data_IF_965969647789
#
_entry.id   IF_965969647789
#
_cell.length_a   1.000
_cell.length_b   1.000
_cell.length_c   1.000
_cell.angle_alpha   90.00
_cell.angle_beta   90.00
_cell.angle_gamma   90.00
#
_symmetry.space_group_name_H-M   'P 1'
#
loop_
_entity.id
_entity.type
_entity.pdbx_description
1 polymer ?
#
# COMPACT_ATOMS: atom_id res chain seq x y z
N UNK A 1 44.14 9.95 -4.98
CA UNK A 1 43.75 11.12 -3.76
C UNK A 1 42.27 11.76 -4.55
N UNK A 2 42.48 12.62 -5.29
CA UNK A 2 40.81 13.56 -5.74
C UNK A 2 39.94 12.31 -6.07
N UNK A 3 39.89 11.66 -6.19
CA UNK A 3 38.82 10.47 -6.35
C UNK A 3 38.38 9.93 -4.67
N UNK A 4 38.88 9.48 -4.06
CA UNK A 4 38.28 9.44 -2.77
C UNK A 4 37.85 10.50 -1.47
N UNK A 5 38.29 11.91 -2.19
CA UNK A 5 37.61 12.82 -2.01
C UNK A 5 36.51 13.04 -2.12
N UNK A 6 36.26 12.70 -3.59
CA UNK A 6 34.65 12.75 -4.18
C UNK A 6 33.82 11.45 -3.87
N UNK A 7 34.49 10.49 -3.36
CA UNK A 7 33.39 9.81 -2.58
C UNK A 7 32.81 9.76 -1.07
N UNK A 8 34.04 10.29 -0.38
CA UNK A 8 34.11 10.67 0.83
C UNK A 8 32.23 11.62 1.24
N UNK A 9 32.96 12.78 0.22
CA UNK A 9 32.41 13.95 0.26
C UNK A 9 30.55 13.56 -0.60
N UNK A 10 30.32 12.31 -1.18
CA UNK A 10 28.58 11.86 -1.83
C UNK A 10 28.46 11.08 -0.68
N UNK A 11 29.09 10.28 0.20
CA UNK A 11 29.11 9.85 1.31
C UNK A 11 28.62 10.35 2.57
N UNK A 12 29.46 11.42 3.05
CA UNK A 12 28.31 12.88 3.64
C UNK A 12 27.07 13.32 3.35
N UNK A 13 26.95 13.24 2.13
CA UNK A 13 25.65 14.19 1.34
C UNK A 13 25.47 13.30 1.87
N UNK A 14 24.57 12.13 1.06
CA UNK A 14 23.87 11.33 1.37
C UNK A 14 23.38 10.87 2.78
N UNK A 15 24.71 10.53 3.33
CA UNK A 15 24.44 10.48 5.27
C UNK A 15 23.68 11.56 5.99
N UNK A 16 23.67 13.11 5.19
CA UNK A 16 23.07 13.92 5.62
C UNK A 16 21.55 13.98 4.77
N UNK A 17 21.30 13.45 3.46
CA UNK A 17 20.23 13.19 3.11
C UNK A 17 19.67 12.10 3.98
N UNK A 18 19.76 10.75 4.31
CA UNK A 18 19.24 10.21 5.29
C UNK A 18 19.04 10.75 6.31
N UNK A 19 19.45 11.50 7.14
CA UNK A 19 19.61 12.02 8.61
C UNK A 19 18.88 13.43 8.01
N UNK A 20 18.39 13.63 7.39
CA UNK A 20 17.09 14.47 6.95
C UNK A 20 16.02 14.26 6.97
N UNK A 21 16.07 13.03 6.42
CA UNK A 21 14.65 12.25 6.09
C UNK A 21 14.65 11.35 7.17
N UNK A 22 15.28 11.07 8.34
CA UNK A 22 15.58 10.38 9.59
C UNK A 22 14.98 11.22 10.39
N UNK A 23 15.43 12.64 10.57
CA UNK A 23 14.71 13.62 11.80
C UNK A 23 13.69 14.25 11.14
N UNK A 24 13.05 14.40 10.04
CA UNK A 24 11.87 13.97 9.24
C UNK A 24 10.85 13.13 9.54
N UNK A 25 11.43 11.77 9.63
CA UNK A 25 10.63 11.00 10.27
C UNK A 25 10.52 10.61 11.41
N UNK A 26 11.60 11.17 12.18
CA UNK A 26 11.29 11.32 13.93
C UNK A 26 10.38 12.42 14.11
N UNK A 27 10.56 13.78 13.56
CA UNK A 27 9.69 15.07 14.14
C UNK A 27 7.87 14.36 13.23
N UNK A 28 8.05 13.42 12.78
CA UNK A 28 6.69 12.71 12.18
C UNK A 28 5.75 12.00 13.53
N UNK A 29 7.02 11.33 14.34
CA UNK A 29 6.73 10.87 15.86
C UNK A 29 6.29 11.86 16.59
N UNK A 30 6.53 12.82 16.46
CA UNK A 30 6.67 13.97 17.25
C UNK A 30 5.03 15.16 17.53
N UNK A 31 4.52 14.56 16.14
CA UNK A 31 3.27 15.12 15.78
C UNK A 31 2.72 13.89 16.08
N UNK A 32 2.36 13.91 17.34
CA UNK A 32 1.21 12.97 17.65
C UNK A 32 0.05 13.17 17.01
N UNK A 33 -0.69 12.78 16.32
CA UNK A 33 -2.26 12.47 16.02
C UNK A 33 -2.84 13.50 17.33
N UNK A 34 -3.49 14.64 16.72
CA UNK A 34 -3.93 15.37 17.04
C UNK A 34 -4.94 16.48 15.94
N UNK A 35 -4.45 16.61 14.95
CA UNK A 35 -5.40 17.04 14.05
C UNK A 35 -6.25 15.70 13.35
N UNK A 36 -7.34 15.76 13.99
CA UNK A 36 -8.48 15.15 13.62
C UNK A 36 -9.26 15.88 13.29
N UNK A 37 -8.69 17.06 12.47
CA UNK A 37 -9.71 17.76 11.55
C UNK A 37 -10.04 17.42 10.08
N UNK A 38 -11.21 16.52 10.04
CA UNK A 38 -11.05 16.43 8.48
C UNK A 38 -12.32 17.61 7.79
N UNK A 39 -12.09 17.31 6.58
CA UNK A 39 -13.22 18.14 5.48
C UNK A 39 -14.63 17.82 6.22
N UNK A 40 -15.30 18.58 6.55
CA UNK A 40 -16.80 18.45 7.13
C UNK A 40 -17.66 17.59 5.75
N UNK A 41 -18.47 16.76 6.10
CA UNK A 41 -18.87 15.63 5.31
C UNK A 41 -19.57 16.13 3.81
N UNK A 42 -19.33 16.95 3.55
CA UNK A 42 -19.62 17.41 2.23
C UNK A 42 -18.64 17.40 1.16
N UNK A 43 -17.45 16.82 1.30
CA UNK A 43 -16.90 15.64 0.66
C UNK A 43 -16.79 14.43 0.54
N UNK A 44 -17.76 13.27 1.34
CA UNK A 44 -17.30 12.19 1.52
C UNK A 44 -18.32 11.76 -0.16
N UNK A 45 -17.52 10.96 -0.62
CA UNK A 45 -18.11 10.68 -1.85
C UNK A 45 -19.88 9.53 -1.78
N UNK A 46 -20.29 10.04 -2.31
CA UNK A 46 -22.16 9.09 -1.99
C UNK A 46 -22.36 8.54 -3.13
N UNK A 47 -21.37 7.87 -4.39
CA UNK A 47 -21.63 6.86 -5.11
C UNK A 47 -20.56 5.64 -4.92
N UNK A 48 -20.65 4.53 -5.13
CA UNK A 48 -19.38 3.58 -5.23
C UNK A 48 -19.40 3.65 -6.61
N UNK A 49 -17.99 3.03 -6.80
CA UNK A 49 -17.75 3.17 -7.42
C UNK A 49 -17.11 1.35 -8.24
N UNK A 50 -17.43 1.18 -9.25
CA UNK A 50 -16.78 -0.56 -9.45
C UNK A 50 -15.59 -0.39 -9.87
N UNK A 51 -15.18 -1.24 -9.31
CA UNK A 51 -13.50 -1.64 -8.99
C UNK A 51 -13.43 -3.12 -8.50
N UNK A 52 -12.07 -3.86 -9.18
CA UNK A 52 -11.53 -5.00 -8.08
C UNK A 52 -10.96 -4.77 -6.79
N UNK A 53 -10.14 -4.15 -6.25
CA UNK A 53 -9.70 -3.48 -5.42
C UNK A 53 -10.06 -4.99 -4.25
N UNK A 54 -8.72 -5.48 -4.37
CA UNK A 54 -9.13 -6.02 -3.37
C UNK A 54 -7.93 -6.26 -2.07
N UNK A 55 -7.63 -6.28 -1.02
CA UNK A 55 -6.29 -6.72 0.11
C UNK A 55 -6.94 -7.51 0.99
N UNK A 56 -6.26 -9.19 0.96
CA UNK A 56 -6.11 -10.10 2.13
C UNK A 56 -4.89 -10.09 3.37
N UNK A 57 -5.82 -9.78 4.60
CA UNK A 57 -4.51 -9.47 5.46
C UNK A 57 -4.78 -10.45 6.26
N UNK A 58 -3.47 -11.56 6.78
CA UNK A 58 -3.57 -12.76 7.50
C UNK A 58 -3.07 -12.23 8.73
N UNK A 59 -2.85 -13.23 10.39
CA UNK A 59 -2.40 -13.59 11.08
C UNK A 59 -2.39 -11.52 12.08
N UNK A 60 -3.43 -11.58 12.15
CA UNK A 60 -3.72 -9.81 12.85
C UNK A 60 -5.15 -10.34 13.34
N UNK A 61 -5.11 -9.65 14.42
CA UNK A 61 -6.62 -9.41 15.46
C UNK A 61 -7.34 -7.99 14.89
N UNK A 62 -9.00 -8.11 15.33
CA UNK A 62 -9.69 -7.30 14.44
C UNK A 62 -9.22 -6.14 15.36
N UNK A 63 -8.83 -5.83 16.62
CA UNK A 63 -8.67 -4.18 16.72
C UNK A 63 -7.19 -3.52 16.12
N UNK A 64 -6.02 -4.15 16.27
CA UNK A 64 -5.33 -3.87 15.74
C UNK A 64 -5.36 -4.03 13.91
N UNK A 65 -6.07 -4.42 13.05
CA UNK A 65 -6.56 -4.33 11.70
C UNK A 65 -7.02 -2.95 11.64
N UNK A 66 -8.23 -2.77 12.40
CA UNK A 66 -8.97 -1.44 12.04
C UNK A 66 -8.25 -0.26 13.24
N UNK A 67 -7.05 -0.27 13.82
CA UNK A 67 -6.05 0.46 14.40
C UNK A 67 -5.48 0.97 12.64
N UNK A 68 -4.66 0.00 12.38
CA UNK A 68 -3.96 0.72 11.17
C UNK A 68 -4.74 1.08 9.75
N UNK A 69 -5.90 0.80 9.83
CA UNK A 69 -7.02 1.07 9.01
C UNK A 69 -7.55 3.01 9.10
N UNK A 70 -7.27 2.71 10.33
CA UNK A 70 -7.90 3.99 10.49
C UNK A 70 -6.56 5.58 11.12
N UNK A 71 -5.55 4.70 11.11
CA UNK A 71 -4.32 5.45 10.97
C UNK A 71 -3.95 6.09 9.46
N UNK A 72 -4.25 5.04 9.04
CA UNK A 72 -3.47 5.18 7.27
C UNK A 72 -4.49 6.01 6.93
N UNK A 73 -6.02 6.12 7.01
CA UNK A 73 -7.11 6.71 7.01
C UNK A 73 -6.85 8.47 7.46
N UNK A 74 -6.05 8.70 8.60
CA UNK A 74 -5.86 9.74 9.32
C UNK A 74 -4.77 10.34 8.57
N UNK A 75 -3.86 10.10 7.48
CA UNK A 75 -2.53 10.45 6.74
C UNK A 75 -2.97 10.74 5.71
N UNK A 76 -3.74 10.27 4.67
CA UNK A 76 -4.74 10.20 3.81
C UNK A 76 -5.59 11.43 3.40
N UNK A 77 -6.75 11.40 4.43
CA UNK A 77 -7.82 12.17 4.38
C UNK A 77 -7.93 13.67 4.89
N UNK A 78 -6.66 13.66 5.10
CA UNK A 78 -6.44 15.37 5.77
C UNK A 78 -7.35 16.45 5.20
N UNK A 79 -7.22 16.53 3.89
CA UNK A 79 -7.61 17.37 2.97
C UNK A 79 -8.50 17.09 2.03
N UNK A 80 -8.51 15.99 1.57
CA UNK A 80 -10.09 15.15 0.67
C UNK A 80 -9.70 13.51 1.24
N UNK A 81 -11.32 13.16 1.05
CA UNK A 81 -11.54 11.68 1.50
C UNK A 81 -10.36 10.74 -0.01
N UNK A 82 -9.47 10.73 0.43
CA UNK A 82 -8.31 9.74 -1.06
C UNK A 82 -8.36 8.31 -0.40
N UNK A 83 -8.94 8.07 0.65
CA UNK A 83 -8.63 6.47 0.98
C UNK A 83 -9.79 6.36 1.82
N UNK A 84 -10.87 5.44 1.62
CA UNK A 84 -11.95 4.95 1.97
C UNK A 84 -12.03 3.53 2.16
N UNK A 85 -10.97 2.51 3.14
CA UNK A 85 -11.20 1.37 2.89
C UNK A 85 -12.48 0.54 3.63
N UNK A 86 -13.14 0.13 3.32
CA UNK A 86 -14.14 -1.12 4.11
C UNK A 86 -13.61 -2.42 3.97
N UNK A 87 -13.71 -2.46 5.58
CA UNK A 87 -13.01 -3.96 6.12
C UNK A 87 -14.83 -4.83 6.39
N UNK A 88 -13.96 -6.10 6.26
CA UNK A 88 -15.01 -7.59 6.22
C UNK A 88 -13.97 -8.40 6.56
N UNK A 89 -14.66 -9.12 7.90
CA UNK A 89 -14.39 -10.15 8.73
C UNK A 89 -14.28 -11.42 7.89
N UNK A 90 -13.06 -12.33 7.54
CA UNK A 90 -13.25 -13.31 6.93
C UNK A 90 -13.32 -14.50 7.96
N UNK A 91 -12.57 -14.87 8.95
CA UNK A 91 -12.38 -15.42 10.12
C UNK A 91 -11.72 -14.48 11.08
N UNK A 92 -11.39 -15.38 12.49
CA UNK A 92 -10.89 -14.15 13.75
C UNK A 92 -9.45 -13.62 13.29
N UNK A 93 -8.79 -14.36 12.68
CA UNK A 93 -7.18 -13.44 12.38
C UNK A 93 -6.91 -13.34 10.67
N UNK A 94 -8.14 -13.31 9.83
CA UNK A 94 -8.32 -12.82 8.39
C UNK A 94 -9.45 -11.92 8.02
N UNK A 95 -8.81 -10.90 7.49
CA UNK A 95 -9.71 -9.49 6.87
C UNK A 95 -9.53 -9.69 5.12
N UNK A 96 -10.52 -8.91 4.80
CA UNK A 96 -10.13 -8.54 3.21
C UNK A 96 -10.92 -7.13 3.74
N UNK A 97 -9.69 -6.15 3.10
CA UNK A 97 -10.12 -5.00 3.28
C UNK A 97 -11.00 -4.66 0.90
N UNK A 98 -11.54 -3.80 1.06
CA UNK A 98 -11.95 -3.24 -0.28
C UNK A 98 -11.89 -1.71 -0.38
N UNK A 99 -12.07 -1.13 -1.51
CA UNK A 99 -12.26 0.32 -1.57
C UNK A 99 -13.92 0.72 -2.46
N UNK A 100 -14.93 0.70 -1.91
CA UNK A 100 -15.93 0.88 -2.57
C UNK A 100 -16.04 1.91 -3.65
N UNK A 101 -14.82 2.95 -3.26
CA UNK A 101 -15.63 4.50 -3.91
C UNK A 101 -14.40 4.36 -4.43
N UNK A 102 -13.80 3.50 -4.98
CA UNK A 102 -11.95 3.11 -5.59
C UNK A 102 -11.39 4.23 -4.61
N UNK A 103 -9.78 4.09 -5.14
CA UNK A 103 -8.55 4.48 -4.92
C UNK A 103 -7.65 4.57 -5.93
N UNK A 104 -6.66 5.48 -5.88
CA UNK A 104 -6.15 5.82 -6.97
C UNK A 104 -4.83 4.52 -6.71
N UNK A 105 -4.21 4.17 -7.76
CA UNK A 105 -3.10 2.99 -7.96
C UNK A 105 -2.40 3.12 -7.32
N UNK A 106 -1.53 4.66 -6.75
CA UNK A 106 -0.54 4.78 -5.92
C UNK A 106 -1.08 4.23 -4.26
N UNK A 107 -2.08 5.31 -4.02
CA UNK A 107 -2.35 5.63 -2.82
C UNK A 107 -2.41 3.83 -2.50
N UNK A 108 -2.97 3.34 -3.35
CA UNK A 108 -3.37 1.67 -2.87
C UNK A 108 -2.19 0.63 -2.70
N UNK A 109 -1.39 1.26 -3.83
CA UNK A 109 0.43 0.49 -3.55
C UNK A 109 0.79 0.99 -2.14
N UNK A 110 0.88 2.26 -1.81
CA UNK A 110 0.93 2.93 0.03
C UNK A 110 0.59 1.95 1.26
N UNK A 111 -0.80 1.36 0.58
CA UNK A 111 -2.04 1.21 1.67
C UNK A 111 -1.03 -0.45 1.68
N UNK A 112 -1.14 -1.36 0.91
CA UNK A 112 -0.79 -2.45 0.59
C UNK A 112 0.84 -2.17 1.49
N UNK A 113 1.88 -1.53 1.09
CA UNK A 113 3.07 -1.78 2.00
C UNK A 113 2.82 -0.81 3.71
N UNK A 114 2.02 0.07 3.81
CA UNK A 114 1.38 0.45 5.04
C UNK A 114 0.78 -0.63 6.18
N UNK A 115 0.21 -1.36 5.30
CA UNK A 115 -0.62 -2.70 5.88
C UNK A 115 0.57 -3.73 6.52
N UNK A 116 1.52 -3.94 5.49
CA UNK A 116 2.82 -4.97 6.06
C UNK A 116 3.57 -4.18 6.81
N UNK A 117 3.94 -3.00 7.10
CA UNK A 117 4.78 -2.27 7.95
C UNK A 117 4.07 -1.31 8.64
N UNK A 118 2.91 -1.92 9.49
CA UNK A 118 2.67 -0.33 10.10
C UNK A 118 3.05 -0.20 11.36
N UNK A 119 2.68 1.05 11.36
CA UNK A 119 3.61 2.29 12.32
C UNK A 119 3.29 1.66 13.90
N UNK A 120 4.35 1.88 14.88
CA UNK A 120 3.66 1.11 16.40
C UNK A 120 3.73 0.02 16.26
N UNK A 121 4.09 -0.91 15.12
CA UNK A 121 4.38 -2.49 15.44
C UNK A 121 5.67 -3.23 15.35
N UNK A 122 6.05 -3.79 16.06
CA UNK A 122 7.56 -4.64 15.68
C UNK A 122 7.14 -5.29 15.04
N UNK A 123 6.15 -5.97 14.22
CA UNK A 123 6.02 -7.47 13.69
C UNK A 123 5.18 -6.97 12.36
N UNK A 124 5.19 -7.21 11.30
CA UNK A 124 4.65 -7.31 9.76
C UNK A 124 3.27 -8.31 9.21
N UNK A 125 2.63 -7.93 9.00
CA UNK A 125 1.37 -8.88 8.52
C UNK A 125 1.78 -9.51 7.21
N UNK A 126 1.04 -10.28 6.97
CA UNK A 126 1.50 -11.21 5.59
C UNK A 126 0.11 -10.49 4.76
N UNK A 127 -0.01 -9.99 3.60
CA UNK A 127 -0.59 -9.34 2.46
C UNK A 127 -0.52 -9.88 1.59
N UNK A 128 -1.78 -10.19 0.25
CA UNK A 128 -2.01 -10.19 -0.85
C UNK A 128 -2.85 -9.35 -1.07
N UNK A 129 -2.72 -8.77 -2.48
CA UNK A 129 -3.56 -7.63 -2.71
C UNK A 129 -4.29 -8.18 -4.24
N UNK A 130 -4.88 -7.49 -5.08
CA UNK A 130 -5.40 -7.59 -6.18
C UNK A 130 -5.72 -6.34 -6.75
N UNK A 131 -5.78 -6.18 -8.06
CA UNK A 131 -6.28 -4.84 -8.96
C UNK A 131 -6.21 -5.61 -10.37
N UNK A 132 -7.17 -5.15 -11.17
CA UNK A 132 -6.58 -4.32 -12.51
C UNK A 132 -5.85 -2.95 -12.77
N UNK A 133 -5.10 -2.77 -13.81
CA UNK A 133 -4.29 -2.18 -13.41
C UNK A 133 -4.70 -1.03 -14.64
N UNK A 134 -4.82 0.25 -14.88
CA UNK A 134 -5.27 0.92 -16.16
C UNK A 134 -3.92 1.64 -16.72
N UNK A 135 -3.93 1.83 -17.70
CA UNK A 135 -2.66 2.82 -18.34
C UNK A 135 -2.65 4.01 -17.89
N UNK A 136 -3.53 4.61 -16.87
CA UNK A 136 -3.18 6.02 -16.34
C UNK A 136 -2.53 5.94 -14.93
N UNK A 137 -2.38 4.39 -14.33
CA UNK A 137 -1.96 4.53 -13.16
C UNK A 137 -0.46 4.58 -13.15
N UNK A 138 0.41 5.14 -12.18
CA UNK A 138 1.59 5.09 -12.06
C UNK A 138 2.18 4.07 -11.69
N UNK A 139 3.64 4.01 -12.44
CA UNK A 139 4.59 3.20 -12.69
C UNK A 139 3.83 1.45 -13.82
N UNK A 140 2.43 1.42 -14.27
CA UNK A 140 2.46 1.27 -14.94
C UNK A 140 3.20 0.91 -16.42
N UNK A 141 3.55 0.55 -16.82
CA UNK A 141 3.37 0.27 -18.75
C UNK A 141 3.29 0.09 -19.06
N UNK A 142 3.35 -0.29 -20.70
CA UNK A 142 2.44 -0.50 -21.51
C UNK A 142 1.87 -2.44 -21.34
N UNK A 143 2.93 -3.10 -21.27
CA UNK A 143 2.99 -3.94 -20.72
C UNK A 143 2.42 -5.48 -19.47
N UNK A 144 1.97 -3.86 -18.86
CA UNK A 144 1.15 -4.33 -17.63
C UNK A 144 -0.11 -3.31 -17.36
N UNK A 145 -0.39 -2.66 -18.20
CA UNK A 145 -1.95 -1.79 -18.45
C UNK A 145 -2.85 -2.60 -18.92
N UNK A 146 -4.38 -2.54 -18.12
CA UNK A 146 -5.31 -3.40 -18.32
C UNK A 146 -5.25 -4.98 -17.94
N UNK A 147 -4.35 -5.38 -16.98
CA UNK A 147 -4.33 -7.05 -16.95
C UNK A 147 -4.51 -6.89 -15.31
N UNK A 148 -4.84 -8.21 -14.73
CA UNK A 148 -5.53 -8.59 -13.27
C UNK A 148 -3.85 -8.67 -12.89
N UNK A 149 -3.99 -8.22 -11.51
CA UNK A 149 -2.30 -8.62 -10.70
C UNK A 149 -2.73 -8.51 -9.47
N UNK A 150 -1.79 -9.46 -9.14
CA UNK A 150 -1.71 -9.74 -7.87
C UNK A 150 0.09 -9.36 -6.88
N UNK A 151 -0.65 -8.41 -5.96
CA UNK A 151 0.44 -7.33 -5.64
C UNK A 151 0.60 -8.36 -3.84
N UNK A 152 2.13 -7.83 -3.44
CA UNK A 152 2.81 -8.64 -2.44
C UNK A 152 3.80 -7.66 -2.26
N UNK A 153 4.33 -7.75 -0.44
CA UNK A 153 5.62 -7.07 -0.14
C UNK A 153 6.66 -8.59 -0.37
N UNK A 154 7.76 -8.38 -0.87
CA UNK A 154 8.46 -9.70 -0.91
C UNK A 154 8.99 -10.00 0.57
N UNK A 155 9.29 -11.15 0.73
CA UNK A 155 9.85 -11.75 1.70
C UNK A 155 11.30 -11.32 2.13
N UNK A 156 12.34 -11.14 0.76
CA UNK A 156 13.24 -10.91 0.69
C UNK A 156 13.49 -9.05 0.69
N UNK A 157 12.57 -8.08 0.90
CA UNK A 157 12.53 -7.20 0.56
C UNK A 157 13.07 -6.43 2.46
N UNK A 158 14.04 -5.45 1.59
CA UNK A 158 15.14 -4.47 2.64
C UNK A 158 14.97 -2.93 2.73
N UNK A 159 14.29 -2.82 1.43
CA UNK A 159 14.21 -1.36 1.34
C UNK A 159 13.18 -0.70 2.34
N UNK A 160 12.18 -2.02 2.24
CA UNK A 160 10.53 -1.41 2.94
C UNK A 160 9.86 0.15 2.04
N UNK A 161 10.15 0.23 0.80
CA UNK A 161 9.43 1.20 -0.08
C UNK A 161 9.36 0.90 -1.65
N UNK A 162 9.10 -0.60 -1.22
CA UNK A 162 8.27 -1.21 -2.72
C UNK A 162 7.06 -2.10 -2.44
N UNK A 163 6.24 -2.62 -3.60
CA UNK A 163 5.45 -3.70 -3.55
C UNK A 163 5.80 -4.52 -4.73
N UNK A 164 5.97 -5.22 -4.96
CA UNK A 164 6.24 -6.18 -5.73
C UNK A 164 4.39 -6.57 -6.45
N UNK A 165 4.69 -6.91 -7.99
CA UNK A 165 3.29 -7.28 -8.82
C UNK A 165 3.66 -8.64 -9.40
N UNK A 166 2.13 -9.39 -9.61
CA UNK A 166 2.76 -10.48 -10.08
C UNK A 166 1.53 -10.33 -11.17
N UNK A 167 1.77 -10.68 -12.77
CA UNK A 167 0.61 -10.10 -13.49
C UNK A 167 -0.33 -11.65 -13.58
N UNK A 168 -1.59 -11.85 -14.23
CA UNK A 168 -1.83 -13.36 -14.61
C UNK A 168 -0.91 -13.90 -15.37
N UNK A 169 -0.24 -13.63 -16.28
CA UNK A 169 0.55 -14.62 -17.03
C UNK A 169 1.80 -14.48 -16.00
N UNK A 170 1.97 -14.44 -15.25
CA UNK A 170 2.83 -14.94 -14.20
C UNK A 170 4.36 -13.76 -14.65
N UNK A 171 4.28 -12.69 -15.11
CA UNK A 171 5.14 -11.77 -15.39
C UNK A 171 5.71 -11.04 -14.14
N UNK A 172 6.57 -10.69 -13.22
CA UNK A 172 7.00 -10.54 -12.04
C UNK A 172 7.43 -8.97 -12.20
N UNK A 173 7.07 -8.00 -11.60
CA UNK A 173 7.40 -6.30 -11.66
C UNK A 173 7.79 -5.75 -9.77
N UNK A 174 8.83 -4.93 -10.11
CA UNK A 174 9.20 -4.25 -8.99
C UNK A 174 8.97 -3.16 -9.05
N UNK A 175 7.68 -2.82 -7.98
CA UNK A 175 7.01 -0.91 -7.85
C UNK A 175 7.78 -0.26 -6.83
N UNK A 176 9.34 0.44 -7.74
CA UNK A 176 9.52 1.62 -6.26
C UNK A 176 9.25 3.00 -6.12
N UNK A 177 8.52 3.02 -4.83
CA UNK A 177 8.09 4.59 -4.68
C UNK A 177 9.01 5.10 -4.91
N UNK A 178 10.34 5.46 -4.96
CA UNK A 178 11.61 6.12 -5.04
C UNK A 178 11.99 6.33 -6.84
N UNK A 179 11.43 5.23 -7.24
CA UNK A 179 12.11 5.08 -9.30
C UNK A 179 10.84 5.33 -10.20
N UNK A 180 10.28 6.31 -9.89
CA UNK A 180 8.98 6.68 -10.86
C UNK A 180 8.20 5.54 -12.02
N UNK A 181 9.04 4.19 -11.78
CA UNK A 181 8.66 3.19 -12.90
C UNK A 181 8.64 2.11 -12.07
N UNK A 182 7.69 1.34 -13.00
CA UNK A 182 8.02 0.20 -12.58
C UNK A 182 8.91 -0.69 -13.14
N UNK A 183 9.89 -1.50 -12.66
CA UNK A 183 11.16 -2.43 -13.42
C UNK A 183 10.46 -3.64 -13.17
N UNK A 184 10.30 -4.26 -14.47
CA UNK A 184 10.23 -6.06 -14.68
C UNK A 184 11.53 -6.57 -14.35
N UNK A 185 11.39 -7.77 -13.98
CA UNK A 185 12.25 -8.74 -12.93
C UNK A 185 12.96 -9.30 -14.34
N UNK A 186 13.91 -9.57 -14.16
CA UNK A 186 14.65 -10.39 -15.14
C UNK A 186 13.98 -11.89 -14.98
N UNK A 187 13.99 -12.42 -13.77
CA UNK A 187 13.56 -13.49 -13.96
C UNK A 187 12.17 -14.31 -13.29
N UNK A 188 11.80 -15.01 -13.31
CA UNK A 188 10.48 -15.59 -12.47
C UNK A 188 9.83 -14.59 -11.35
N UNK A 189 8.63 -14.12 -11.55
CA UNK A 189 8.77 -13.62 -9.88
C UNK A 189 8.37 -14.71 -8.45
N UNK A 190 8.90 -14.01 -7.39
CA UNK A 190 8.94 -14.45 -6.83
C UNK A 190 7.29 -15.34 -5.51
N UNK A 191 6.60 -14.63 -6.41
CA UNK A 191 4.89 -15.71 -6.10
C UNK A 191 4.55 -15.64 -7.23
N UNK A 192 4.20 -17.35 -8.09
CA UNK A 192 3.07 -17.25 -8.93
C UNK A 192 1.59 -16.34 -8.46
N UNK A 193 1.11 -16.12 -10.00
CA UNK A 193 -0.21 -15.46 -9.49
C UNK A 193 -1.42 -16.70 -9.26
N UNK A 194 -1.76 -15.86 -8.02
CA UNK A 194 -2.95 -16.91 -7.47
C UNK A 194 -4.22 -15.86 -7.81
N UNK A 195 -5.12 -16.37 -7.81
CA UNK A 195 -6.72 -15.66 -7.97
C UNK A 195 -7.33 -15.77 -6.69
N UNK A 196 -8.07 -14.03 -6.52
CA UNK A 196 -8.50 -13.37 -4.85
C UNK A 196 -9.04 -14.88 -4.44
N UNK A 197 -8.95 -15.30 -3.15
CA UNK A 197 -9.90 -16.34 -2.71
C UNK A 197 -11.02 -16.10 -2.08
N UNK A 198 -11.74 -14.91 -2.69
CA UNK A 198 -13.71 -14.32 -2.46
C UNK A 198 -13.82 -13.84 -3.47
N UNK A 199 -14.95 -13.77 -3.72
CA UNK A 199 -15.26 -12.82 -4.47
C UNK A 199 -16.01 -11.47 -4.18
N UNK A 200 -16.86 -10.34 -4.94
CA UNK A 200 -16.87 -9.61 -4.57
C UNK A 200 -18.55 -9.61 -4.00
N UNK A 201 -19.23 -10.11 -4.67
CA UNK A 201 -20.82 -10.56 -4.12
C UNK A 201 -20.51 -11.75 -2.94
N UNK A 202 -19.34 -12.60 -2.58
CA UNK A 202 -19.67 -12.99 -1.36
C UNK A 202 -18.93 -12.23 -0.27
N UNK A 203 -18.22 -11.01 -0.38
CA UNK A 203 -17.59 -9.83 0.58
C UNK A 203 -19.30 -9.12 0.49
N UNK A 204 -19.98 -8.86 -0.13
CA UNK A 204 -21.01 -7.60 -0.09
C UNK A 204 -22.20 -8.51 0.86
N UNK A 205 -22.07 -9.24 0.89
CA UNK A 205 -23.46 -10.44 1.90
C UNK A 205 -23.05 -10.53 3.21
N UNK A 206 -21.40 -9.73 3.60
CA UNK A 206 -20.73 -10.19 5.17
C UNK A 206 -21.25 -8.47 5.81
N UNK A 207 -21.03 -8.33 7.08
CA UNK A 207 -20.86 -7.29 7.82
C UNK A 207 -20.02 -6.41 7.71
N UNK A 208 -19.21 -5.48 7.38
CA UNK A 208 -18.84 -4.69 6.91
C UNK A 208 -18.42 -3.34 7.76
N UNK A 209 -17.38 -2.61 7.50
CA UNK A 209 -17.12 -1.31 8.39
C UNK A 209 -16.13 -0.73 7.70
N UNK A 210 -16.87 0.79 7.36
CA UNK A 210 -15.91 1.64 6.59
C UNK A 210 -15.05 2.67 7.35
N UNK A 211 -13.76 2.31 7.10
CA UNK A 211 -12.54 3.66 7.66
C UNK A 211 -12.78 4.61 6.96
N UNK A 212 -12.75 6.03 7.71
CA UNK A 212 -12.09 7.50 6.81
C UNK A 212 -11.58 8.32 7.81
#
# INVERSE_FOLDING_TARGET
MKQQYLFIVYIVIVGIVIFILWTKLKNLKTQSISDTIRPLGDGLPTKTIINDKLVIVENIDENDVKRILQEFCNAYNQKSFEAIPRLTKLSNTKFAVTFPFDVDFNIYCFFINYLNYPIGFDRSFKIIAWATTKPTDSWVTENIANKNVMLYISESDTEYDNVYLTTYDNIGYKLGFARGKGEQLPDRPEKDFVKPPISAGELEAKIYTDFR
#
